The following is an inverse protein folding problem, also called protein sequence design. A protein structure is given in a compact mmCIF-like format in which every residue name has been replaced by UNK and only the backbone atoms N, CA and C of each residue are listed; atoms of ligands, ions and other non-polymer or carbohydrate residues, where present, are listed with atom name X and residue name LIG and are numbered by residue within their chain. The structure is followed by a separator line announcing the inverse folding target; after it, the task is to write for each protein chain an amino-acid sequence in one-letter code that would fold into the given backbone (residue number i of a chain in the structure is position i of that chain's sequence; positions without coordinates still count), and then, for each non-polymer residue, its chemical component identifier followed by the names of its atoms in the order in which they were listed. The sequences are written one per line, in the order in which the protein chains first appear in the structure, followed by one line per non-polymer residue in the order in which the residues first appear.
data_IF_407543709511
#
_entry.id   IF_407543709511
#
_cell.length_a   1.000
_cell.length_b   1.000
_cell.length_c   1.000
_cell.angle_alpha   90.00
_cell.angle_beta   90.00
_cell.angle_gamma   90.00
#
_symmetry.space_group_name_H-M   'P 1'
#
loop_
_entity.id
_entity.type
_entity.pdbx_description
1 polymer ?
#
# COMPACT_ATOMS: atom_id res chain seq x y z
N UNK A 1 48.51 38.37 18.58
CA UNK A 1 47.96 37.03 18.84
C UNK A 1 47.87 35.99 17.38
N UNK A 2 47.58 36.45 16.54
CA UNK A 2 47.91 35.78 15.10
C UNK A 2 49.56 35.88 15.08
N UNK A 3 50.07 36.81 15.41
CA UNK A 3 51.67 36.30 15.25
C UNK A 3 52.63 35.29 16.21
N UNK A 4 51.51 34.75 17.31
CA UNK A 4 52.01 33.85 18.30
C UNK A 4 51.32 32.11 17.63
N UNK A 5 50.54 32.27 17.09
CA UNK A 5 49.75 31.39 16.23
C UNK A 5 50.93 30.49 14.63
N UNK A 6 51.62 31.77 14.40
CA UNK A 6 51.86 31.71 12.74
C UNK A 6 53.83 30.94 14.17
N UNK A 7 53.85 31.85 14.70
CA UNK A 7 55.50 31.33 15.21
C UNK A 7 55.21 29.65 15.94
N UNK A 8 53.95 29.67 16.25
CA UNK A 8 53.87 28.05 17.00
C UNK A 8 53.84 27.12 15.78
N UNK A 9 53.21 27.26 14.35
CA UNK A 9 52.88 26.86 13.33
C UNK A 9 54.80 26.54 12.93
N UNK A 10 55.08 27.52 12.57
CA UNK A 10 56.46 27.36 12.05
C UNK A 10 57.47 26.46 13.09
N UNK A 11 57.57 26.58 14.51
CA UNK A 11 58.40 25.58 15.61
C UNK A 11 57.65 24.32 15.33
N UNK A 12 56.46 23.81 15.72
CA UNK A 12 55.96 22.70 15.40
C UNK A 12 55.60 22.33 13.80
N UNK A 13 56.41 22.55 13.01
CA UNK A 13 56.31 22.15 11.65
C UNK A 13 56.20 20.32 11.45
N UNK A 14 56.63 19.52 12.48
CA UNK A 14 56.01 18.44 12.19
C UNK A 14 54.69 17.91 12.66
N UNK A 15 54.01 18.45 13.86
CA UNK A 15 52.94 18.70 14.34
C UNK A 15 51.86 19.06 12.90
N UNK A 16 52.14 20.05 12.50
CA UNK A 16 51.54 20.60 11.52
C UNK A 16 51.81 19.80 9.86
N UNK A 17 52.13 19.31 9.65
CA UNK A 17 52.80 18.15 8.46
C UNK A 17 51.44 17.41 8.95
N UNK A 18 51.68 16.43 9.99
CA UNK A 18 50.75 14.82 10.70
C UNK A 18 49.22 15.70 10.78
N UNK A 19 49.04 17.19 11.41
CA UNK A 19 47.51 17.22 10.69
C UNK A 19 47.20 17.82 9.78
N UNK A 20 48.04 18.26 8.69
CA UNK A 20 47.50 18.66 7.32
C UNK A 20 47.48 16.65 6.64
N UNK A 21 48.53 15.53 6.74
CA UNK A 21 48.32 14.28 6.72
C UNK A 21 46.81 13.75 7.24
N UNK A 22 46.53 14.12 7.90
CA UNK A 22 45.22 13.61 9.19
C UNK A 22 43.91 14.56 8.23
N UNK A 23 43.94 15.52 8.13
CA UNK A 23 43.11 16.42 7.38
C UNK A 23 42.78 15.69 6.18
N UNK A 24 43.92 15.60 5.33
CA UNK A 24 43.97 15.02 4.02
C UNK A 24 43.10 13.77 3.59
N UNK A 25 43.62 12.98 4.34
CA UNK A 25 43.37 11.84 4.70
C UNK A 25 42.28 11.32 5.13
N UNK A 26 41.68 11.97 6.23
CA UNK A 26 40.11 12.28 6.33
C UNK A 26 39.28 13.00 5.68
N UNK A 27 39.81 13.33 5.15
CA UNK A 27 38.85 14.05 3.96
C UNK A 27 38.61 13.04 2.57
N UNK A 28 39.51 12.60 2.33
CA UNK A 28 39.36 12.12 1.16
C UNK A 28 38.54 10.52 1.66
N UNK A 29 38.70 10.37 2.75
CA UNK A 29 37.83 9.41 3.52
C UNK A 29 36.28 9.90 3.11
N UNK A 30 36.47 10.76 4.29
CA UNK A 30 34.63 11.49 4.06
C UNK A 30 34.21 11.72 3.13
N UNK A 31 35.03 11.96 1.79
CA UNK A 31 34.47 11.88 0.67
C UNK A 31 33.80 11.05 -0.62
N UNK A 32 35.37 9.76 0.07
CA UNK A 32 34.33 8.39 -0.70
C UNK A 32 33.10 7.87 -0.03
N UNK A 33 33.22 8.42 1.58
CA UNK A 33 31.26 7.62 2.00
C UNK A 33 30.57 8.68 2.17
N UNK A 34 30.63 9.79 1.40
CA UNK A 34 29.77 10.75 1.36
C UNK A 34 28.66 10.48 0.00
N UNK A 35 27.65 9.89 0.66
CA UNK A 35 26.08 10.25 -0.65
C UNK A 35 26.02 11.01 -1.76
N UNK A 36 25.87 10.40 -2.63
CA UNK A 36 25.93 11.44 -4.01
C UNK A 36 24.54 11.31 -4.52
N UNK A 37 23.93 12.62 -4.08
CA UNK A 37 22.65 12.93 -4.68
C UNK A 37 22.68 13.58 -6.42
N UNK A 38 22.00 13.17 -7.45
CA UNK A 38 21.79 13.95 -8.45
C UNK A 38 21.30 15.55 -8.18
N UNK A 39 20.08 15.09 -7.80
CA UNK A 39 18.95 16.20 -7.56
C UNK A 39 18.74 16.60 -5.82
N UNK A 40 19.05 17.76 -5.13
CA UNK A 40 18.63 18.14 -4.01
C UNK A 40 17.40 18.15 -4.12
N UNK A 41 15.86 17.62 -3.30
CA UNK A 41 14.71 17.44 -2.89
C UNK A 41 14.91 18.82 -2.12
N UNK A 42 13.36 19.77 -3.04
CA UNK A 42 13.40 20.67 -2.24
C UNK A 42 11.63 21.11 -2.02
N UNK A 43 10.92 19.61 -2.05
CA UNK A 43 9.47 19.69 -1.52
C UNK A 43 9.64 19.79 -0.09
N UNK A 44 8.28 20.67 0.44
CA UNK A 44 8.22 20.32 1.74
C UNK A 44 7.54 18.98 2.38
N UNK A 45 7.87 18.83 3.63
CA UNK A 45 7.54 17.29 4.41
C UNK A 45 6.16 16.83 3.73
N UNK A 46 5.07 16.18 3.11
CA UNK A 46 4.28 16.06 3.13
C UNK A 46 3.79 14.39 3.20
N UNK A 47 2.33 14.34 3.80
CA UNK A 47 1.91 12.96 4.50
C UNK A 47 0.63 12.88 3.35
N UNK A 48 0.78 11.67 2.45
CA UNK A 48 -0.50 11.58 1.14
C UNK A 48 -1.57 10.49 2.13
N UNK A 49 -2.81 10.80 2.37
CA UNK A 49 -4.13 9.55 2.44
C UNK A 49 -4.47 9.37 1.23
N UNK A 50 -4.87 8.40 0.86
CA UNK A 50 -5.67 7.89 -0.09
C UNK A 50 -6.26 7.07 0.15
N UNK A 51 -8.02 7.12 0.17
CA UNK A 51 -9.08 5.88 0.26
C UNK A 51 -9.93 6.16 -1.00
N UNK A 52 -9.99 4.67 -1.63
CA UNK A 52 -10.83 4.15 -2.37
C UNK A 52 -11.90 3.55 -2.06
N UNK A 53 -13.21 4.03 -2.91
CA UNK A 53 -14.28 3.28 -2.70
C UNK A 53 -15.09 3.36 -3.71
N UNK A 54 -14.67 1.80 -4.64
CA UNK A 54 -15.38 1.74 -6.01
C UNK A 54 -16.97 1.52 -6.14
N UNK A 55 -17.50 2.68 -7.20
CA UNK A 55 -18.88 2.94 -7.28
C UNK A 55 -19.33 4.08 -6.81
N UNK A 56 -18.80 4.72 -5.48
CA UNK A 56 -19.36 6.34 -5.61
C UNK A 56 -18.91 7.46 -6.28
N UNK A 57 -19.52 8.36 -7.13
CA UNK A 57 -19.72 9.61 -7.84
C UNK A 57 -18.55 10.64 -6.86
N UNK A 58 -18.05 11.11 -7.71
CA UNK A 58 -17.17 12.23 -7.03
C UNK A 58 -17.47 13.24 -5.93
N UNK A 59 -18.75 13.47 -5.75
CA UNK A 59 -19.67 14.07 -5.00
C UNK A 59 -19.86 13.33 -3.72
N UNK A 60 -19.91 12.66 -4.12
CA UNK A 60 -20.08 11.55 -2.63
C UNK A 60 -18.89 11.18 -1.97
N UNK A 61 -17.98 10.92 -2.56
CA UNK A 61 -16.89 11.00 -2.30
C UNK A 61 -16.44 12.36 -1.61
N UNK A 62 -16.50 13.03 -1.87
CA UNK A 62 -16.05 14.49 -1.48
C UNK A 62 -16.32 14.76 -0.35
N UNK A 63 -17.88 14.42 -0.04
CA UNK A 63 -18.93 14.95 0.71
C UNK A 63 -18.68 14.10 2.30
N UNK A 64 -18.34 12.49 2.37
CA UNK A 64 -18.65 11.41 2.99
C UNK A 64 -17.13 11.13 3.55
N UNK A 65 -15.94 11.22 2.35
CA UNK A 65 -14.64 11.22 2.71
C UNK A 65 -13.58 12.09 2.72
N UNK A 66 -13.94 12.70 1.92
CA UNK A 66 -13.02 13.79 1.65
C UNK A 66 -13.15 15.13 3.07
N UNK A 67 -14.05 15.40 2.60
CA UNK A 67 -14.05 16.57 3.75
C UNK A 67 -14.12 16.37 5.58
N UNK A 68 -14.22 15.01 5.41
CA UNK A 68 -14.54 14.81 6.98
C UNK A 68 -13.03 14.68 7.90
N UNK A 69 -12.37 14.43 6.14
CA UNK A 69 -10.82 13.63 6.58
C UNK A 69 -9.96 15.09 6.46
N UNK A 70 -10.56 16.31 6.04
CA UNK A 70 -9.58 17.00 5.81
C UNK A 70 -10.42 17.97 7.15
N UNK A 71 -11.30 18.03 7.40
CA UNK A 71 -12.05 19.03 8.67
C UNK A 71 -11.28 18.30 9.83
N UNK A 72 -11.12 17.01 10.14
CA UNK A 72 -10.57 16.01 11.61
C UNK A 72 -8.65 16.66 11.46
N UNK A 73 -7.97 16.65 10.04
CA UNK A 73 -6.84 16.79 10.77
C UNK A 73 -6.24 18.24 10.38
N UNK A 74 -7.10 19.18 9.73
CA UNK A 74 -7.49 20.39 9.55
C UNK A 74 -6.82 20.78 11.30
N UNK A 75 -5.45 22.12 11.61
CA UNK A 75 -5.31 22.26 12.62
C UNK A 75 -4.32 21.34 13.67
N UNK A 76 -3.37 20.30 12.36
CA UNK A 76 -2.28 19.73 13.08
C UNK A 76 -0.87 20.80 13.37
N UNK A 77 -0.47 20.45 14.28
CA UNK A 77 0.89 21.38 14.80
C UNK A 77 1.76 21.31 13.49
N UNK A 78 1.99 22.76 12.84
CA UNK A 78 3.37 22.84 11.46
C UNK A 78 2.16 22.09 9.88
N UNK A 79 1.14 21.90 10.37
CA UNK A 79 0.50 21.55 8.64
C UNK A 79 0.06 22.83 8.21
N UNK A 80 0.83 23.24 6.90
CA UNK A 80 0.64 24.38 6.47
C UNK A 80 -0.44 24.67 4.93
N UNK A 81 -0.59 23.55 4.26
CA UNK A 81 -1.02 23.59 2.95
C UNK A 81 -2.34 21.98 2.79
N UNK A 82 -3.88 22.05 2.52
CA UNK A 82 -4.05 20.75 2.31
C UNK A 82 -4.36 20.93 0.69
N UNK A 83 -3.94 20.01 0.26
CA UNK A 83 -4.66 19.87 -1.19
C UNK A 83 -5.26 18.47 -1.30
N UNK A 84 -6.17 18.27 -1.75
CA UNK A 84 -7.30 17.39 -1.93
C UNK A 84 -7.70 17.13 -3.61
N UNK A 85 -8.37 15.99 -4.09
CA UNK A 85 -8.48 15.54 -5.32
C UNK A 85 -9.50 14.52 -5.32
N UNK A 86 -10.90 14.84 -5.66
CA UNK A 86 -12.03 13.79 -5.30
C UNK A 86 -12.68 13.09 -6.17
N UNK A 87 -12.25 12.15 -7.29
CA UNK A 87 -12.91 11.65 -8.46
C UNK A 87 -13.42 10.17 -8.01
N UNK A 88 -13.80 9.71 -9.00
CA UNK A 88 -14.43 8.78 -9.02
C UNK A 88 -14.33 7.18 -8.63
N UNK A 89 -14.85 7.20 -7.43
CA UNK A 89 -14.46 5.51 -6.04
C UNK A 89 -13.22 6.05 -5.57
N UNK A 90 -12.43 7.15 -5.27
CA UNK A 90 -11.20 7.66 -4.96
C UNK A 90 -10.97 9.26 -4.43
N UNK A 91 -10.84 9.25 -3.07
CA UNK A 91 -9.99 10.40 -2.07
C UNK A 91 -8.72 10.45 -2.58
N UNK A 92 -8.21 11.32 -2.40
CA UNK A 92 -6.94 11.94 -3.03
C UNK A 92 -6.27 13.09 -1.59
N UNK A 93 -5.52 13.23 -1.15
CA UNK A 93 -5.80 13.90 -0.22
C UNK A 93 -4.17 14.35 0.50
N UNK A 94 -3.92 15.14 0.11
CA UNK A 94 -2.10 16.12 0.62
C UNK A 94 -2.08 16.67 1.74
N UNK A 95 -1.42 16.40 2.75
CA UNK A 95 -1.62 17.53 3.68
C UNK A 95 0.02 18.16 3.50
N UNK A 96 0.62 19.41 3.56
CA UNK A 96 1.79 19.54 3.36
C UNK A 96 2.11 20.34 4.81
N UNK A 97 3.44 19.90 5.27
CA UNK A 97 3.70 20.46 6.69
C UNK A 97 5.43 21.42 6.79
N UNK A 98 5.51 22.09 7.57
CA UNK A 98 6.51 22.93 7.26
C UNK A 98 7.89 22.03 7.37
N UNK A 99 9.04 22.72 6.35
CA UNK A 99 10.39 21.78 6.84
C UNK A 99 10.98 21.62 8.22
N UNK A 100 10.14 22.81 9.37
CA UNK A 100 11.09 22.28 10.96
C UNK A 100 10.60 21.12 11.36
N UNK A 101 9.10 20.45 10.90
CA UNK A 101 8.27 19.45 11.27
C UNK A 101 9.47 18.23 10.75
N UNK A 102 8.59 16.98 11.86
CA UNK A 102 9.33 15.54 11.80
C UNK A 102 8.22 14.69 11.11
N UNK A 103 8.52 14.46 10.30
CA UNK A 103 7.99 13.62 9.20
C UNK A 103 7.00 12.18 10.16
N UNK A 104 7.85 11.32 10.47
CA UNK A 104 7.55 10.71 11.34
C UNK A 104 6.56 10.71 12.73
N UNK A 105 6.65 11.88 13.14
CA UNK A 105 5.87 12.49 14.34
C UNK A 105 4.32 12.95 14.01
N UNK A 106 4.56 13.78 12.52
CA UNK A 106 3.58 14.25 11.72
C UNK A 106 2.81 13.49 11.74
N UNK A 107 3.25 12.05 10.65
CA UNK A 107 2.75 10.83 10.09
C UNK A 107 1.74 10.11 11.29
N UNK A 108 2.74 10.07 12.65
CA UNK A 108 1.95 9.31 12.95
C UNK A 108 0.20 10.23 13.75
N UNK A 109 0.95 11.44 14.07
CA UNK A 109 -0.28 12.13 14.28
C UNK A 109 -1.69 12.31 13.50
N UNK A 110 -1.54 12.08 12.20
CA UNK A 110 -2.19 11.75 10.67
C UNK A 110 -2.85 10.79 11.25
N UNK A 111 -2.15 9.26 11.35
CA UNK A 111 -2.98 8.01 11.82
C UNK A 111 -3.78 7.89 12.72
N UNK A 112 -2.93 8.62 14.05
CA UNK A 112 -3.60 8.46 15.46
C UNK A 112 -5.34 9.27 15.26
N UNK A 113 -5.04 10.83 14.29
CA UNK A 113 -6.64 10.88 14.00
C UNK A 113 -7.39 10.59 13.58
N UNK A 114 -6.95 9.62 11.65
CA UNK A 114 -7.55 8.90 10.92
C UNK A 114 -8.45 7.71 12.28
N UNK A 115 -8.08 7.64 13.00
CA UNK A 115 -8.33 6.35 13.72
C UNK A 115 -9.13 6.58 14.52
N UNK A 116 -9.48 7.77 15.13
CA UNK A 116 -10.69 8.44 15.51
C UNK A 116 -11.81 8.61 15.02
N UNK A 117 -11.92 8.25 13.77
CA UNK A 117 -12.91 8.59 12.64
C UNK A 117 -13.79 7.33 12.46
N UNK A 118 -15.27 7.60 11.79
CA UNK A 118 -15.67 6.92 11.90
C UNK A 118 -16.10 7.24 10.13
N UNK A 119 -15.80 5.52 9.27
CA UNK A 119 -16.32 5.46 7.99
C UNK A 119 -17.01 4.72 7.82
N UNK A 120 -17.83 5.12 6.21
CA UNK A 120 -18.53 3.61 6.12
C UNK A 120 -17.89 2.56 5.72
N UNK A 121 -19.17 1.53 5.63
CA UNK A 121 -18.73 -0.21 5.81
C UNK A 121 -17.74 -0.24 4.60
N UNK A 122 -16.58 -0.56 4.72
CA UNK A 122 -15.66 -0.70 3.44
C UNK A 122 -14.83 0.35 3.30
N UNK A 123 -14.84 1.49 3.58
CA UNK A 123 -13.88 2.12 3.68
C UNK A 123 -12.64 2.33 4.63
N UNK A 124 -11.34 2.11 4.47
CA UNK A 124 -10.51 1.97 4.80
C UNK A 124 -9.58 3.27 4.00
N UNK A 125 -9.08 4.74 5.10
CA UNK A 125 -7.99 5.31 4.18
C UNK A 125 -6.58 4.68 4.61
N UNK A 126 -6.08 5.15 3.84
CA UNK A 126 -4.44 4.55 3.69
C UNK A 126 -3.45 5.36 3.64
N UNK A 127 -2.45 5.58 4.01
CA UNK A 127 -1.20 6.33 3.90
C UNK A 127 -0.55 5.66 2.56
N UNK A 128 -0.49 6.84 1.64
CA UNK A 128 0.54 6.71 0.28
C UNK A 128 2.13 6.33 1.22
N UNK A 129 2.88 5.71 0.16
CA UNK A 129 4.34 5.41 1.22
C UNK A 129 5.00 6.84 1.20
N UNK A 130 5.86 6.61 1.69
CA UNK A 130 6.99 7.96 1.89
C UNK A 130 7.48 8.10 0.51
N UNK A 131 7.64 9.63 -0.31
CA UNK A 131 8.44 9.91 -1.23
C UNK A 131 7.27 10.23 -2.45
N UNK A 132 6.77 11.20 -2.91
CA UNK A 132 6.23 11.32 -4.25
C UNK A 132 7.03 11.36 -5.22
N UNK A 133 8.07 11.97 -5.15
CA UNK A 133 9.84 12.17 -6.21
C UNK A 133 10.11 11.13 -6.39
N UNK A 134 10.17 9.89 -5.25
CA UNK A 134 11.18 8.75 -5.66
C UNK A 134 10.69 7.43 -6.71
N UNK A 135 10.82 8.21 -7.68
CA UNK A 135 10.54 7.30 -8.87
C UNK A 135 12.12 7.18 -9.58
N UNK A 136 12.49 5.79 -8.75
CA UNK A 136 14.09 5.52 -9.13
C UNK A 136 14.20 4.64 -9.89
N UNK A 137 13.40 3.74 -10.66
CA UNK A 137 13.42 3.23 -11.60
C UNK A 137 11.94 2.46 -12.22
N UNK A 138 11.82 2.69 -13.61
CA UNK A 138 10.75 2.14 -14.31
C UNK A 138 11.20 0.93 -15.33
N UNK A 139 10.45 0.07 -15.25
CA UNK A 139 10.43 -1.10 -16.17
C UNK A 139 8.96 -1.52 -16.88
N UNK A 140 8.38 -2.49 -17.77
CA UNK A 140 7.71 -3.15 -18.14
C UNK A 140 8.32 -4.51 -18.63
N UNK A 141 7.29 -5.25 -18.57
CA UNK A 141 7.42 -6.51 -18.49
C UNK A 141 6.58 -6.80 -19.91
N UNK A 142 7.19 -7.54 -20.79
CA UNK A 142 7.18 -8.15 -22.06
C UNK A 142 7.39 -9.61 -22.49
N UNK A 143 6.16 -10.32 -22.90
CA UNK A 143 6.39 -11.73 -23.05
C UNK A 143 5.90 -12.61 -23.87
N UNK A 144 6.74 -13.10 -24.92
CA UNK A 144 5.77 -13.95 -26.14
C UNK A 144 4.55 -15.06 -25.61
N UNK A 145 3.98 -14.77 -26.38
CA UNK A 145 2.89 -15.92 -26.05
C UNK A 145 1.90 -15.69 -24.47
N UNK A 146 2.40 -14.31 -24.07
CA UNK A 146 1.73 -14.17 -22.91
C UNK A 146 0.36 -13.09 -22.43
N UNK A 147 -0.96 -13.44 -21.94
CA UNK A 147 -1.67 -12.36 -21.74
C UNK A 147 -0.92 -11.58 -21.15
N UNK A 148 -1.77 -10.44 -20.67
CA UNK A 148 -1.65 -9.27 -20.02
C UNK A 148 -2.07 -9.65 -18.68
N UNK A 149 -2.77 -10.52 -18.72
CA UNK A 149 -3.52 -11.21 -17.47
C UNK A 149 -2.50 -11.39 -16.37
N UNK A 150 -1.47 -12.93 -17.19
CA UNK A 150 -0.40 -13.64 -17.16
C UNK A 150 0.66 -12.33 -16.31
N UNK A 151 1.11 -11.96 -17.34
CA UNK A 151 2.40 -10.77 -17.10
C UNK A 151 1.54 -9.84 -15.54
N UNK A 152 0.62 -9.60 -15.18
CA UNK A 152 0.49 -8.49 -14.39
C UNK A 152 0.28 -9.76 -12.90
N UNK A 153 -0.28 -10.82 -13.42
CA UNK A 153 0.16 -11.66 -12.27
C UNK A 153 1.17 -12.33 -11.99
N UNK A 154 2.42 -12.03 -12.70
CA UNK A 154 3.95 -12.28 -12.05
C UNK A 154 3.72 -11.22 -11.60
N UNK A 155 4.15 -9.83 -12.01
CA UNK A 155 4.24 -8.20 -11.87
C UNK A 155 3.87 -8.46 -10.05
N UNK A 156 2.18 -8.63 -9.71
CA UNK A 156 1.84 -8.46 -8.49
C UNK A 156 2.49 -10.17 -7.27
N UNK A 157 2.76 -11.04 -8.08
CA UNK A 157 2.54 -11.73 -6.85
C UNK A 157 4.14 -12.22 -6.71
N UNK A 158 4.89 -12.00 -7.86
CA UNK A 158 6.84 -12.12 -7.54
C UNK A 158 7.20 -11.09 -7.64
N UNK A 159 7.27 -10.24 -8.74
CA UNK A 159 8.23 -8.88 -8.92
C UNK A 159 7.85 -8.27 -7.58
N UNK A 160 6.54 -7.52 -7.81
CA UNK A 160 6.49 -6.53 -6.77
C UNK A 160 6.87 -7.24 -5.23
N UNK A 161 6.96 -8.79 -5.05
CA UNK A 161 7.31 -9.04 -3.88
C UNK A 161 9.07 -9.30 -3.53
N UNK A 162 9.76 -9.31 -4.83
CA UNK A 162 11.30 -9.78 -4.79
C UNK A 162 11.54 -8.01 -4.95
N UNK A 163 11.63 -7.29 -5.71
CA UNK A 163 11.69 -5.72 -5.43
C UNK A 163 11.44 -4.91 -4.19
N UNK A 164 10.55 -5.03 -3.14
CA UNK A 164 10.12 -5.04 -2.00
C UNK A 164 10.91 -5.21 -1.00
N UNK A 165 11.86 -6.51 -0.76
CA UNK A 165 13.17 -7.19 -0.38
C UNK A 165 14.13 -6.56 -0.41
N UNK A 166 14.60 -5.77 -1.35
CA UNK A 166 15.99 -4.76 -1.91
C UNK A 166 15.76 -3.38 -0.46
N UNK A 167 16.51 -3.08 -0.07
CA UNK A 167 17.14 -2.26 1.09
C UNK A 167 16.91 -0.96 0.34
N UNK A 168 16.16 -0.10 1.48
CA UNK A 168 15.56 1.10 0.60
C UNK A 168 14.55 1.46 -0.61
N UNK A 169 14.05 0.56 -1.21
CA UNK A 169 12.71 0.34 -1.59
C UNK A 169 11.71 0.29 -0.81
N UNK A 170 11.13 1.29 -0.47
CA UNK A 170 9.60 1.27 0.12
C UNK A 170 8.34 0.79 -0.65
N UNK A 171 7.98 0.90 -1.65
CA UNK A 171 6.97 0.33 -2.19
C UNK A 171 7.06 0.22 -3.68
N UNK A 172 6.63 -0.52 -4.80
CA UNK A 172 6.32 -1.10 -6.10
C UNK A 172 5.19 -0.99 -6.68
N UNK A 173 4.90 0.22 -7.42
CA UNK A 173 3.63 -0.07 -8.04
C UNK A 173 3.26 -0.28 -9.27
N UNK A 174 2.15 -1.17 -9.72
CA UNK A 174 2.15 -1.73 -11.00
C UNK A 174 1.23 -0.74 -11.66
N UNK A 175 1.56 -0.57 -13.27
CA UNK A 175 1.03 0.22 -13.90
C UNK A 175 0.51 -0.40 -15.15
N UNK A 176 -1.03 -0.46 -14.98
CA UNK A 176 -1.50 -0.72 -16.29
C UNK A 176 -1.82 -2.68 -16.36
N UNK A 177 -1.79 -3.41 -17.46
CA UNK A 177 -2.60 -4.83 -17.06
C UNK A 177 -3.51 -5.20 -16.81
N UNK A 178 -4.38 -6.56 -16.27
CA UNK A 178 -5.25 -6.70 -16.36
C UNK A 178 -5.36 -7.87 -14.77
N UNK A 179 -6.15 -7.35 -13.79
CA UNK A 179 -6.06 -8.15 -12.66
C UNK A 179 -6.80 -9.35 -13.02
N UNK A 180 -6.54 -10.50 -12.66
CA UNK A 180 -7.24 -12.03 -12.69
C UNK A 180 -8.72 -11.27 -12.02
N UNK A 181 -10.12 -11.81 -12.78
CA UNK A 181 -11.01 -11.71 -11.89
C UNK A 181 -12.10 -12.65 -12.33
N UNK A 182 -12.86 -13.57 -11.43
CA UNK A 182 -13.87 -14.52 -11.56
C UNK A 182 -15.53 -13.73 -11.75
N UNK A 183 -15.63 -13.71 -13.32
CA UNK A 183 -16.91 -13.10 -12.66
C UNK A 183 -17.91 -13.50 -12.93
N UNK A 184 -19.28 -13.53 -12.21
CA UNK A 184 -20.46 -14.47 -12.11
C UNK A 184 -21.84 -13.79 -13.23
N UNK A 185 -21.48 -13.65 -14.48
CA UNK A 185 -22.65 -12.86 -15.61
C UNK A 185 -23.98 -13.67 -15.35
N UNK A 186 -25.09 -13.51 -14.28
CA UNK A 186 -26.19 -13.65 -14.47
C UNK A 186 -27.23 -13.89 -15.35
N UNK A 187 -27.87 -14.68 -15.46
CA UNK A 187 -28.73 -14.73 -16.78
C UNK A 187 -30.00 -14.09 -16.01
N UNK A 188 -31.07 -12.57 -15.95
CA UNK A 188 -32.12 -12.34 -15.46
C UNK A 188 -32.87 -14.01 -15.80
N UNK A 189 -33.21 -13.79 -16.86
CA UNK A 189 -34.29 -14.62 -17.65
C UNK A 189 -34.44 -16.52 -17.21
N UNK A 190 -32.96 -16.96 -16.55
CA UNK A 190 -32.98 -17.83 -16.27
C UNK A 190 -33.33 -17.65 -14.13
N UNK A 191 -33.10 -16.59 -13.78
CA UNK A 191 -33.28 -16.37 -12.55
C UNK A 191 -35.16 -16.01 -12.51
N UNK A 192 -35.51 -15.87 -13.14
CA UNK A 192 -36.67 -15.71 -12.87
C UNK A 192 -37.20 -17.26 -13.03
N UNK A 193 -37.03 -17.96 -13.98
CA UNK A 193 -37.38 -19.17 -14.62
C UNK A 193 -37.09 -20.46 -13.22
N UNK A 194 -36.00 -20.22 -12.89
CA UNK A 194 -35.47 -20.97 -11.34
C UNK A 194 -36.00 -20.29 -10.70
N UNK A 195 -36.64 -19.38 -9.82
CA UNK A 195 -37.25 -18.28 -8.86
C UNK A 195 -36.54 -18.26 -7.76
N UNK A 196 -35.23 -17.98 -8.46
CA UNK A 196 -34.37 -17.48 -7.30
C UNK A 196 -33.27 -16.03 -7.72
N UNK A 197 -33.43 -15.11 -6.44
CA UNK A 197 -32.91 -13.81 -6.52
C UNK A 197 -31.62 -13.48 -6.69
N UNK A 198 -31.23 -12.22 -7.21
CA UNK A 198 -29.95 -11.74 -7.00
C UNK A 198 -29.50 -11.86 -5.25
N UNK A 199 -29.76 -11.56 -4.68
CA UNK A 199 -29.28 -11.52 -3.56
C UNK A 199 -28.91 -12.90 -2.90
N UNK A 200 -30.10 -14.21 -3.16
CA UNK A 200 -29.51 -15.41 -3.03
C UNK A 200 -28.66 -15.94 -3.85
N UNK A 201 -28.05 -15.66 -4.52
CA UNK A 201 -26.87 -15.76 -5.33
C UNK A 201 -25.53 -15.02 -5.04
N UNK A 202 -25.77 -13.93 -4.21
CA UNK A 202 -25.18 -13.22 -3.55
C UNK A 202 -24.25 -13.67 -2.80
N UNK A 203 -25.65 -14.04 -1.86
CA UNK A 203 -25.42 -15.07 -0.14
C UNK A 203 -24.94 -16.22 -0.71
N UNK A 204 -25.19 -16.96 -1.79
CA UNK A 204 -24.60 -18.49 -1.37
C UNK A 204 -23.61 -18.22 -1.92
N UNK A 205 -22.64 -17.21 -3.28
CA UNK A 205 -21.49 -17.24 -3.25
C UNK A 205 -20.29 -16.61 -1.99
N UNK A 206 -20.95 -16.00 -1.55
CA UNK A 206 -20.33 -15.38 -0.12
C UNK A 206 -20.12 -16.47 1.18
N UNK A 207 -21.09 -17.17 1.37
CA UNK A 207 -20.99 -18.07 2.13
C UNK A 207 -20.64 -19.41 1.47
N UNK A 208 -19.43 -19.88 0.49
CA UNK A 208 -19.28 -21.08 -0.37
C UNK A 208 -17.31 -21.15 -0.09
N UNK A 209 -17.31 -19.56 -0.06
CA UNK A 209 -15.86 -19.44 -0.17
C UNK A 209 -15.29 -18.68 1.42
N UNK A 210 -15.02 -20.06 1.90
CA UNK A 210 -14.09 -20.19 3.46
C UNK A 210 -14.35 -21.22 3.99
N UNK A 211 -12.52 -21.42 4.72
CA UNK A 211 -12.35 -22.10 5.37
C UNK A 211 -12.39 -22.08 6.89
N UNK A 212 -12.97 -23.31 7.53
CA UNK A 212 -13.50 -23.20 9.07
C UNK A 212 -12.57 -24.38 9.52
N UNK A 213 -12.00 -23.65 11.05
CA UNK A 213 -11.32 -24.62 11.96
C UNK A 213 -11.90 -25.14 12.78
N UNK A 214 -11.73 -27.01 12.67
CA UNK A 214 -12.22 -27.36 13.77
C UNK A 214 -12.12 -27.76 15.27
N UNK A 215 -10.74 -26.66 15.43
CA UNK A 215 -9.96 -27.31 16.59
C UNK A 215 -9.05 -28.50 16.28
N UNK A 216 -8.92 -29.29 17.59
CA UNK A 216 -8.14 -30.74 17.37
C UNK A 216 -8.95 -31.99 17.85
N UNK A 217 -8.84 -33.02 17.49
CA UNK A 217 -9.98 -34.40 17.60
C UNK A 217 -8.20 -34.98 17.90
N UNK A 218 -8.51 -35.53 19.78
CA UNK A 218 -7.53 -36.13 20.87
C UNK A 218 -8.09 -37.56 20.54
N UNK A 219 -6.79 -38.67 19.51
CA UNK A 219 -6.83 -39.74 19.14
C UNK A 219 -5.41 -40.14 19.95
N UNK A 220 -5.44 -41.38 21.11
CA UNK A 220 -4.25 -41.87 21.93
C UNK A 220 -3.86 -40.65 22.43
N UNK A 221 -2.19 -40.60 22.57
CA UNK A 221 -1.65 -39.78 22.52
C UNK A 221 -1.06 -38.61 21.38
N UNK A 222 -1.91 -38.31 20.82
CA UNK A 222 -1.72 -37.53 19.90
C UNK A 222 -3.11 -36.70 19.33
N UNK A 223 -2.56 -35.95 18.87
CA UNK A 223 -3.72 -34.81 18.89
C UNK A 223 -4.12 -33.93 16.97
N UNK A 224 -5.12 -34.45 16.69
CA UNK A 224 -4.93 -34.12 15.04
C UNK A 224 -5.80 -32.77 14.73
N UNK A 225 -5.12 -32.18 13.95
CA UNK A 225 -5.96 -30.62 13.38
C UNK A 225 -7.16 -30.99 12.78
N UNK A 226 -8.67 -30.58 13.09
CA UNK A 226 -9.40 -30.64 12.33
C UNK A 226 -9.85 -29.51 11.14
N UNK A 227 -10.10 -29.34 10.04
CA UNK A 227 -10.02 -28.37 9.67
C UNK A 227 -10.84 -28.91 8.27
N UNK A 228 -11.66 -27.40 7.84
CA UNK A 228 -12.61 -27.70 6.59
C UNK A 228 -12.12 -27.02 5.42
N UNK A 229 -12.45 -27.45 4.27
CA UNK A 229 -11.54 -26.89 2.89
C UNK A 229 -13.14 -26.56 2.67
N UNK A 230 -13.22 -25.44 2.33
CA UNK A 230 -14.59 -24.32 1.35
C UNK A 230 -13.91 -23.36 0.82
N UNK A 231 -12.45 -22.89 0.32
CA UNK A 231 -12.16 -22.14 -0.93
C UNK A 231 -12.43 -22.35 -1.86
N UNK A 232 -12.44 -21.52 -3.06
CA UNK A 232 -12.71 -21.64 -4.03
C UNK A 232 -11.46 -21.76 -4.67
N UNK A 233 -10.46 -23.33 -5.71
CA UNK A 233 -9.71 -23.41 -5.85
C UNK A 233 -9.68 -23.40 -7.68
N UNK A 234 -10.91 -23.41 -8.41
CA UNK A 234 -11.08 -23.28 -9.72
C UNK A 234 -12.58 -23.21 -10.17
N UNK A 235 -12.86 -23.13 -11.28
CA UNK A 235 -13.95 -22.19 -11.86
C UNK A 235 -15.31 -23.01 -11.80
N UNK A 236 -15.19 -24.48 -11.35
CA UNK A 236 -16.02 -25.37 -11.17
C UNK A 236 -16.44 -25.27 -9.75
N UNK A 237 -15.57 -24.82 -8.69
CA UNK A 237 -16.03 -24.93 -7.19
C UNK A 237 -17.25 -23.94 -6.95
N UNK A 238 -17.21 -22.92 -8.15
CA UNK A 238 -17.85 -21.92 -8.44
C UNK A 238 -19.66 -21.96 -8.78
N UNK A 239 -19.50 -22.70 -9.82
CA UNK A 239 -20.48 -23.17 -10.67
C UNK A 239 -20.91 -24.17 -9.82
N UNK A 240 -20.89 -25.29 -9.10
CA UNK A 240 -21.07 -26.24 -7.85
C UNK A 240 -21.45 -25.38 -7.01
N UNK A 241 -22.21 -24.17 -6.58
CA UNK A 241 -22.23 -23.47 -5.40
C UNK A 241 -23.87 -23.41 -5.78
N UNK A 242 -24.47 -24.00 -4.52
CA UNK A 242 -26.05 -24.08 -4.78
C UNK A 242 -26.67 -22.93 -4.39
N UNK A 243 -27.38 -22.51 -4.93
CA UNK A 243 -27.91 -21.11 -4.71
C UNK A 243 -29.76 -21.43 -4.07
N UNK A 244 -30.08 -22.55 -4.54
CA UNK A 244 -31.63 -22.62 -4.08
C UNK A 244 -32.03 -24.21 -4.49
N UNK A 245 -32.71 -25.13 -3.63
CA UNK A 245 -33.36 -25.95 -3.70
C UNK A 245 -35.15 -25.82 -4.01
N UNK A 246 -34.84 -26.65 -4.94
CA UNK A 246 -36.44 -27.17 -5.62
C UNK A 246 -37.25 -28.37 -5.14
N UNK A 247 -37.69 -28.85 -4.43
CA UNK A 247 -38.48 -30.53 -4.10
C UNK A 247 -37.39 -31.55 -3.92
N UNK A 248 -35.91 -31.41 -3.35
CA UNK A 248 -35.16 -31.93 -3.44
C UNK A 248 -33.78 -31.96 -4.24
N UNK A 249 -33.78 -31.13 -5.28
CA UNK A 249 -33.34 -31.02 -6.55
C UNK A 249 -32.84 -29.62 -6.47
N UNK A 250 -30.84 -29.91 -6.37
CA UNK A 250 -30.02 -28.54 -5.95
C UNK A 250 -30.54 -27.47 -7.53
N UNK A 251 -30.34 -26.40 -7.06
CA UNK A 251 -30.11 -25.58 -8.54
C UNK A 251 -28.73 -25.04 -7.70
N UNK A 252 -27.72 -25.25 -8.75
CA UNK A 252 -26.40 -24.22 -8.32
C UNK A 252 -26.24 -23.15 -9.86
N UNK A 253 -25.36 -22.55 -9.52
CA UNK A 253 -25.11 -21.37 -10.49
C UNK A 253 -25.19 -21.23 -12.08
#
# INVERSE_FOLDING_TARGET
MILRLVEFALVQRVLVFVLGFVLLFGGLYAFHILDIAAYPDPSPPMIEVITQYPGWSAEEIERQITIPIETTLTGMPGLTDIRSLSLFGLSDIKFYFDFGTKYFVDRQEVLNRLAMMSFPSGVQPVLSPWWAIAEIYRYELVGNDTTLTDLKTVQDWVLQREFKRVPGVVDVTAFGGMTKQYHVDLNPGALISYGVTLPQVMTALANSNANVGGNYLTIGAQNFNIRGLGLFDNLSDIENVMVAEKNGTPVFI
#
